data_IF_435793179117
#
_entry.id   IF_435793179117
#
_cell.length_a   1.000
_cell.length_b   1.000
_cell.length_c   1.000
_cell.angle_alpha   90.00
_cell.angle_beta   90.00
_cell.angle_gamma   90.00
#
_symmetry.space_group_name_H-M   'P 1'
#
loop_
_entity.id
_entity.type
_entity.pdbx_description
1 polymer ?
#
# COMPACT_ATOMS: atom_id res chain seq x y z
N UNK A 1 -4.56 16.57 22.20
CA UNK A 1 -3.97 16.48 20.75
C UNK A 1 -5.10 16.78 19.88
N UNK A 2 -5.32 17.25 19.36
CA UNK A 2 -6.89 17.56 18.25
C UNK A 2 -6.45 16.76 17.05
N UNK A 3 -7.61 16.32 16.84
CA UNK A 3 -8.00 15.51 15.02
C UNK A 3 -6.79 15.39 14.31
N UNK A 4 -5.82 14.72 14.50
CA UNK A 4 -4.83 14.45 13.22
C UNK A 4 -5.05 13.19 12.69
N UNK A 5 -5.34 12.96 11.12
CA UNK A 5 -5.75 11.93 10.48
C UNK A 5 -4.68 11.33 9.12
N UNK A 6 -4.50 10.35 9.24
CA UNK A 6 -3.60 9.72 8.49
C UNK A 6 -4.44 10.62 6.92
N UNK A 7 -5.33 10.59 6.53
CA UNK A 7 -5.65 11.42 4.99
C UNK A 7 -6.01 13.13 5.65
N UNK A 8 -5.03 13.52 5.08
CA UNK A 8 -5.36 14.74 5.62
C UNK A 8 -4.33 15.97 6.82
N UNK A 9 -3.83 15.28 7.39
CA UNK A 9 -3.06 15.66 8.78
C UNK A 9 -3.92 16.31 9.70
N UNK A 10 -3.88 17.57 9.87
CA UNK A 10 -4.92 18.49 10.35
C UNK A 10 -6.64 18.66 9.43
N UNK A 11 -6.11 18.43 8.49
CA UNK A 11 -7.38 18.70 7.65
C UNK A 11 -8.11 16.81 7.57
N UNK A 12 -8.92 17.31 6.86
CA UNK A 12 -9.91 15.49 6.66
C UNK A 12 -10.36 15.66 5.15
N UNK A 13 -9.64 15.06 4.60
CA UNK A 13 -9.60 14.56 3.31
C UNK A 13 -10.75 14.02 3.17
N UNK A 14 -10.88 12.94 3.80
CA UNK A 14 -12.53 12.63 3.88
C UNK A 14 -13.64 13.40 3.60
N UNK A 15 -13.46 14.19 4.84
CA UNK A 15 -14.62 15.10 4.82
C UNK A 15 -14.67 16.33 3.78
N UNK A 16 -13.77 16.96 3.35
CA UNK A 16 -13.40 17.60 1.50
C UNK A 16 -14.26 16.75 0.64
N UNK A 17 -14.03 15.39 0.91
CA UNK A 17 -14.99 14.89 -0.32
C UNK A 17 -16.10 14.73 -0.21
N UNK A 18 -16.62 14.23 0.91
CA UNK A 18 -18.00 14.71 1.11
C UNK A 18 -19.02 15.47 1.03
N UNK A 19 -18.22 16.57 1.87
CA UNK A 19 -18.49 18.24 1.15
C UNK A 19 -18.69 18.26 -0.41
N UNK A 20 -17.82 17.97 -1.26
CA UNK A 20 -18.29 17.72 -2.48
C UNK A 20 -19.29 17.14 -2.90
N UNK A 21 -19.65 15.87 -2.09
CA UNK A 21 -20.71 14.65 -2.82
C UNK A 21 -20.42 13.19 -3.14
N UNK A 22 -19.61 12.99 -2.37
CA UNK A 22 -18.55 11.71 -2.67
C UNK A 22 -18.91 11.06 -1.02
N UNK A 23 -19.26 9.97 -1.39
CA UNK A 23 -19.60 8.54 -0.03
C UNK A 23 -17.62 8.08 0.12
N UNK A 24 -17.06 8.60 1.30
CA UNK A 24 -16.14 7.82 1.18
C UNK A 24 -15.95 6.72 2.51
N UNK A 25 -15.38 5.75 2.34
CA UNK A 25 -14.99 4.54 3.34
C UNK A 25 -13.68 4.62 3.78
N UNK A 26 -13.33 5.06 4.74
CA UNK A 26 -11.87 4.28 5.43
C UNK A 26 -11.57 3.50 5.70
N UNK A 27 -10.55 2.42 5.51
CA UNK A 27 -9.93 1.10 5.89
C UNK A 27 -8.82 1.24 6.37
N UNK A 28 -8.32 0.73 7.69
CA UNK A 28 -7.36 0.87 8.03
C UNK A 28 -6.90 -0.91 8.80
N UNK A 29 -5.40 -1.15 8.67
CA UNK A 29 -5.03 -2.27 8.46
C UNK A 29 -3.49 -2.16 9.11
N UNK A 30 -2.73 -3.43 9.38
CA UNK A 30 -1.56 -3.40 10.05
C UNK A 30 -0.47 -2.95 9.39
N UNK A 31 0.62 -2.34 9.57
CA UNK A 31 1.38 -1.55 8.73
C UNK A 31 2.41 -2.95 8.44
N UNK A 32 2.87 -4.35 9.72
CA UNK A 32 3.50 -5.02 9.45
C UNK A 32 3.21 -6.50 8.44
N UNK A 33 1.77 -6.21 8.39
CA UNK A 33 1.19 -7.47 7.67
C UNK A 33 1.54 -7.23 6.42
N UNK A 34 1.82 -8.55 5.60
CA UNK A 34 1.58 -8.64 4.40
C UNK A 34 1.04 -7.99 3.50
N UNK A 35 0.87 -8.03 2.27
CA UNK A 35 -0.45 -7.58 1.33
C UNK A 35 -1.40 -8.24 1.62
N UNK A 36 -1.03 -9.88 1.08
CA UNK A 36 -2.23 -10.96 1.33
C UNK A 36 -3.16 -10.68 2.57
N UNK A 37 -2.29 -10.60 3.59
CA UNK A 37 -3.12 -10.66 5.40
C UNK A 37 -3.84 -9.03 5.22
N UNK A 38 -3.35 -8.02 4.57
CA UNK A 38 -4.38 -7.01 4.83
C UNK A 38 -4.96 -6.67 3.99
N UNK A 39 -5.39 -7.22 2.49
CA UNK A 39 -6.43 -7.55 1.84
C UNK A 39 -7.66 -7.95 2.44
N UNK A 40 -7.07 -9.23 3.09
CA UNK A 40 -8.37 -10.25 3.89
C UNK A 40 -9.16 -8.93 4.59
N UNK A 41 -8.19 -8.59 5.53
CA UNK A 41 -8.60 -7.77 6.28
C UNK A 41 -9.40 -6.32 5.79
N UNK A 42 -9.61 -5.74 4.57
CA UNK A 42 -9.99 -4.75 3.63
C UNK A 42 -11.20 -5.19 3.24
N UNK A 43 -11.14 -6.67 2.70
CA UNK A 43 -12.61 -7.02 2.63
C UNK A 43 -13.47 -7.37 3.60
N UNK A 44 -12.96 -8.00 4.69
CA UNK A 44 -13.92 -8.42 6.08
C UNK A 44 -13.99 -6.88 6.84
N UNK A 45 -13.42 -5.53 7.08
CA UNK A 45 -13.70 -4.46 7.10
C UNK A 45 -15.14 -3.43 6.55
N UNK A 46 -14.86 -4.08 4.78
CA UNK A 46 -16.25 -3.47 4.27
C UNK A 46 -17.40 -4.65 3.87
N UNK A 47 -17.13 -5.82 4.13
CA UNK A 47 -18.28 -6.94 4.19
C UNK A 47 -18.83 -7.50 5.08
N UNK A 48 -17.78 -7.23 6.48
CA UNK A 48 -18.43 -7.71 7.73
C UNK A 48 -17.39 -9.11 7.98
N UNK A 49 -18.22 -9.66 9.25
CA UNK A 49 -17.30 -11.15 9.32
C UNK A 49 -16.93 -10.75 10.26
N UNK A 50 -15.86 -12.50 10.77
CA UNK A 50 -14.75 -12.83 10.78
C UNK A 50 -13.76 -12.71 9.47
N UNK A 51 -12.25 -12.37 10.17
CA UNK A 51 -11.47 -12.15 9.27
C UNK A 51 -10.97 -13.85 9.25
N UNK A 52 -10.37 -14.24 7.89
CA UNK A 52 -10.25 -15.48 7.59
C UNK A 52 -9.12 -15.83 6.70
N UNK A 53 -7.73 -15.62 7.15
CA UNK A 53 -6.42 -15.93 6.08
C UNK A 53 -6.70 -16.22 5.45
N UNK A 54 -7.41 -17.80 5.12
CA UNK A 54 -7.43 -19.13 4.58
C UNK A 54 -6.49 -20.38 5.00
N UNK A 55 -6.97 -21.72 5.04
CA UNK A 55 -6.07 -22.51 5.47
C UNK A 55 -4.78 -22.62 4.88
N UNK A 56 -4.89 -23.03 3.61
CA UNK A 56 -3.26 -22.83 3.05
C UNK A 56 -2.59 -22.27 3.34
N UNK A 57 -2.50 -20.74 3.59
CA UNK A 57 -1.95 -19.76 3.79
C UNK A 57 -1.28 -19.49 5.08
N UNK A 58 -2.52 -20.02 5.98
CA UNK A 58 -2.27 -19.61 7.66
C UNK A 58 -1.58 -20.52 8.01
N UNK A 59 -1.69 -21.82 7.53
CA UNK A 59 -0.33 -23.29 7.34
C UNK A 59 0.38 -22.95 7.16
N UNK A 60 1.18 -22.71 5.38
CA UNK A 60 2.61 -22.25 4.89
C UNK A 60 3.40 -21.51 5.61
N UNK A 61 2.61 -20.22 6.89
CA UNK A 61 2.98 -18.99 7.57
C UNK A 61 3.00 -18.93 9.05
N UNK A 62 2.22 -20.45 9.26
CA UNK A 62 2.10 -20.30 10.84
C UNK A 62 1.30 -19.16 11.49
N UNK A 63 0.01 -18.75 10.73
CA UNK A 63 -0.70 -18.18 11.30
C UNK A 63 -2.19 -18.35 11.65
N UNK A 64 -2.69 -17.86 12.84
CA UNK A 64 -3.86 -18.22 13.69
C UNK A 64 -5.13 -17.78 11.86
N UNK A 65 -5.68 -19.09 11.67
CA UNK A 65 -6.29 -18.73 10.56
C UNK A 65 -7.59 -17.74 10.71
N UNK A 66 -8.23 -17.76 12.10
CA UNK A 66 -9.36 -17.07 12.25
C UNK A 66 -9.40 -16.09 13.80
N UNK A 67 -8.92 -15.42 13.64
CA UNK A 67 -8.40 -14.81 15.07
C UNK A 67 -9.36 -13.91 15.79
N UNK A 68 -9.71 -14.28 17.04
CA UNK A 68 -10.98 -14.45 17.49
C UNK A 68 -11.07 -12.89 17.65
N UNK A 69 -10.46 -11.78 18.23
CA UNK A 69 -10.56 -10.18 17.73
C UNK A 69 -11.00 -9.30 16.89
N UNK A 70 -10.45 -10.37 15.78
CA UNK A 70 -10.86 -9.61 14.32
C UNK A 70 -11.90 -10.06 13.65
N UNK A 71 -13.13 -9.78 13.90
CA UNK A 71 -14.92 -9.52 13.63
C UNK A 71 -14.89 -8.05 13.61
N UNK A 72 -15.75 -7.98 12.00
CA UNK A 72 -15.85 -6.75 11.86
C UNK A 72 -17.54 -6.75 11.48
N UNK A 73 -18.20 -5.34 11.89
CA UNK A 73 -19.47 -5.52 11.03
C UNK A 73 -19.69 -4.55 9.60
N UNK A 74 -18.88 -4.90 9.46
CA UNK A 74 -19.11 -4.09 7.73
C UNK A 74 -19.35 -2.94 7.53
N UNK A 75 -18.63 -2.36 7.16
CA UNK A 75 -18.27 -0.47 6.72
C UNK A 75 -19.45 -0.38 5.60
N UNK A 76 -19.44 -1.52 4.39
CA UNK A 76 -20.12 -1.48 3.47
C UNK A 76 -20.93 -2.89 2.76
N UNK A 77 -21.52 -3.81 3.57
CA UNK A 77 -21.63 -4.76 3.58
C UNK A 77 -22.59 -5.43 2.18
N UNK A 78 -23.47 -4.38 1.75
CA UNK A 78 -24.00 -4.16 -0.01
C UNK A 78 -22.72 -4.47 -0.75
N UNK A 79 -21.76 -4.32 -0.71
CA UNK A 79 -20.46 -4.36 -1.62
C UNK A 79 -20.71 -5.61 -2.54
N UNK A 80 -20.75 -5.71 -3.65
CA UNK A 80 -20.69 -6.79 -4.68
C UNK A 80 -20.26 -6.06 -5.79
N UNK A 81 -20.75 -6.56 -7.29
CA UNK A 81 -20.53 -6.75 -8.18
C UNK A 81 -21.79 -5.69 -8.73
N UNK A 82 -23.21 -5.07 -8.20
CA UNK A 82 -24.01 -4.88 -8.55
C UNK A 82 -23.60 -3.09 -7.83
N UNK A 83 -22.95 -2.79 -6.62
CA UNK A 83 -22.74 -1.86 -5.71
C UNK A 83 -20.83 -1.75 -5.66
N UNK A 84 -20.01 -2.03 -6.53
CA UNK A 84 -18.45 -1.55 -6.90
C UNK A 84 -18.13 -0.80 -6.56
N UNK A 85 -16.90 -0.78 -5.95
CA UNK A 85 -16.24 0.33 -5.01
C UNK A 85 -14.94 0.77 -6.07
N UNK A 86 -14.28 2.15 -5.56
CA UNK A 86 -13.11 2.67 -6.54
C UNK A 86 -12.30 2.59 -5.32
N UNK A 87 -10.94 1.89 -5.15
CA UNK A 87 -9.83 1.74 -4.38
C UNK A 87 -9.18 3.04 -4.45
N UNK A 88 -9.06 3.25 -3.10
CA UNK A 88 -7.79 4.56 -3.26
C UNK A 88 -6.42 4.35 -2.22
N UNK A 89 -5.12 3.71 -2.59
CA UNK A 89 -4.40 3.39 -1.77
C UNK A 89 -2.82 4.12 -1.85
N UNK A 90 -2.42 4.23 -0.66
CA UNK A 90 -1.19 5.31 0.07
C UNK A 90 -0.42 4.29 0.01
N UNK A 91 0.81 4.62 -0.19
CA UNK A 91 2.02 3.72 -0.17
C UNK A 91 1.77 2.21 -0.21
N UNK A 92 1.83 1.22 0.47
CA UNK A 92 1.97 0.06 0.32
C UNK A 92 0.17 -0.46 0.26
N UNK A 93 -0.50 0.51 0.53
CA UNK A 93 -1.70 0.71 0.55
C UNK A 93 -2.36 0.36 -1.22
N UNK A 94 -1.57 1.19 -2.41
CA UNK A 94 -1.65 0.73 -3.66
C UNK A 94 -1.63 -0.78 -3.93
N UNK A 95 -0.42 -1.65 -3.19
CA UNK A 95 -0.52 -2.83 -3.14
C UNK A 95 -1.46 -4.27 -2.93
N UNK A 96 -1.80 -3.69 -1.70
CA UNK A 96 -2.84 -4.10 -0.74
C UNK A 96 -3.80 -3.96 -1.70
N UNK A 97 -4.87 -3.02 -2.52
CA UNK A 97 -5.71 -2.69 -3.48
C UNK A 97 -5.28 -4.02 -4.54
N UNK A 98 -4.55 -3.74 -4.99
CA UNK A 98 -4.37 -5.11 -6.15
C UNK A 98 -4.21 -6.07 -5.83
N UNK A 99 -3.61 -6.32 -4.42
CA UNK A 99 -3.76 -8.00 -3.91
C UNK A 99 -5.06 -7.96 -3.75
N UNK A 100 -6.01 -7.20 -3.14
CA UNK A 100 -7.83 -7.29 -2.93
C UNK A 100 -8.55 -7.96 -4.35
N UNK A 101 -8.18 -6.86 -5.51
CA UNK A 101 -8.05 -7.12 -6.46
C UNK A 101 -7.89 -8.34 -7.03
N UNK A 102 -6.56 -9.56 -6.83
CA UNK A 102 -6.16 -10.21 -7.13
C UNK A 102 -7.10 -11.77 -6.48
N UNK A 103 -6.79 -11.48 -5.12
CA UNK A 103 -8.28 -12.38 -3.94
C UNK A 103 -9.69 -12.55 -4.64
N UNK A 104 -10.15 -11.61 -5.04
CA UNK A 104 -11.26 -11.44 -5.71
C UNK A 104 -11.30 -12.17 -6.66
N UNK A 105 -10.91 -11.82 -7.78
CA UNK A 105 -10.74 -12.61 -8.85
C UNK A 105 -10.53 -13.49 -8.96
N UNK A 106 -9.75 -14.37 -8.91
CA UNK A 106 -9.27 -15.96 -8.51
C UNK A 106 -9.81 -17.13 -7.42
N UNK A 107 -9.91 -17.80 -7.99
CA UNK A 107 -10.18 -19.53 -7.11
C UNK A 107 -9.48 -19.80 -6.16
N UNK A 108 -9.41 -20.29 -5.40
CA UNK A 108 -8.35 -20.84 -4.47
C UNK A 108 -8.48 -22.27 -3.72
N UNK A 109 -7.69 -23.07 -3.42
CA UNK A 109 -8.16 -24.53 -3.20
C UNK A 109 -7.17 -24.98 -2.41
N UNK A 110 -7.48 -26.15 -1.14
CA UNK A 110 -7.14 -26.56 -0.50
C UNK A 110 -6.47 -27.67 -1.03
N UNK A 111 -7.15 -28.30 -1.73
CA UNK A 111 -6.49 -29.40 -2.50
C UNK A 111 -7.04 -29.35 -3.70
N UNK A 112 -5.79 -29.28 -4.72
CA UNK A 112 -6.25 -29.39 -5.71
C UNK A 112 -6.69 -30.84 -6.97
N UNK A 113 -5.60 -31.67 -6.44
CA UNK A 113 -6.25 -32.90 -7.01
C UNK A 113 -7.57 -33.33 -6.25
N UNK A 114 -8.31 -33.22 -5.20
CA UNK A 114 -9.49 -33.11 -4.99
C UNK A 114 -10.47 -32.50 -5.01
N UNK A 115 -10.34 -31.09 -6.09
CA UNK A 115 -11.45 -30.11 -6.11
C UNK A 115 -11.67 -29.22 -5.11
N UNK A 116 -10.92 -29.50 -3.84
CA UNK A 116 -11.79 -28.45 -2.68
C UNK A 116 -11.19 -27.22 -2.37
N UNK A 117 -12.10 -26.05 -2.55
CA UNK A 117 -12.18 -24.59 -2.39
C UNK A 117 -11.42 -24.22 -1.26
N UNK A 118 -11.19 -23.30 -0.98
CA UNK A 118 -10.75 -22.93 0.09
C UNK A 118 -12.70 -21.87 0.76
N UNK A 119 -13.13 -22.59 2.13
CA UNK A 119 -13.95 -22.37 2.67
C UNK A 119 -13.98 -20.63 3.17
N UNK A 120 -13.53 -19.94 3.33
CA UNK A 120 -13.69 -18.46 3.24
C UNK A 120 -14.25 -17.49 2.07
N UNK A 121 -14.95 -16.46 2.67
CA UNK A 121 -15.88 -15.84 1.81
C UNK A 121 -15.31 -15.12 0.72
N UNK A 122 -14.30 -15.24 1.16
CA UNK A 122 -12.89 -13.95 -0.20
C UNK A 122 -12.36 -14.77 -0.79
N UNK A 123 -11.57 -16.27 -0.71
CA UNK A 123 -10.77 -16.90 -1.47
C UNK A 123 -11.34 -18.96 -1.81
N UNK A 124 -13.18 -18.58 -2.04
CA UNK A 124 -13.56 -19.91 -2.41
C UNK A 124 -13.86 -19.46 -4.11
N UNK A 125 -14.79 -18.50 -4.47
CA UNK A 125 -14.97 -18.80 -5.79
C UNK A 125 -14.56 -16.88 -5.75
N UNK A 126 -14.57 -16.97 -7.48
CA UNK A 126 -14.16 -15.53 -7.89
C UNK A 126 -15.26 -14.68 -8.05
N UNK A 127 -15.12 -13.62 -7.69
CA UNK A 127 -16.01 -12.55 -7.49
C UNK A 127 -15.61 -11.18 -8.06
N UNK A 128 -15.77 -11.74 -9.86
CA UNK A 128 -15.42 -10.17 -10.38
C UNK A 128 -16.46 -8.83 -10.26
N UNK A 129 -15.91 -8.08 -10.84
CA UNK A 129 -16.55 -7.04 -11.01
C UNK A 129 -16.87 -5.96 -9.90
N UNK A 130 -16.14 -6.22 -8.38
CA UNK A 130 -16.33 -5.60 -7.06
C UNK A 130 -15.67 -4.68 -7.53
N UNK A 131 -14.94 -4.51 -8.10
CA UNK A 131 -13.84 -2.83 -7.68
C UNK A 131 -13.98 -2.29 -9.23
N UNK A 132 -14.21 -1.37 -9.88
CA UNK A 132 -14.61 -0.40 -10.32
C UNK A 132 -12.79 0.20 -11.33
N UNK A 133 -12.37 0.92 -9.85
CA UNK A 133 -10.83 0.94 -10.64
C UNK A 133 -9.69 1.15 -9.04
N UNK A 134 -8.73 0.99 -9.34
CA UNK A 134 -7.37 1.14 -8.12
C UNK A 134 -6.72 2.66 -8.40
N UNK A 135 -6.62 3.58 -7.27
CA UNK A 135 -5.79 4.34 -7.83
C UNK A 135 -4.63 3.75 -6.50
N UNK A 136 -3.17 4.50 -6.97
CA UNK A 136 -2.17 4.11 -6.35
C UNK A 136 -1.37 6.02 -5.90
N UNK A 137 -1.35 6.15 -4.84
CA UNK A 137 -0.52 7.42 -4.59
C UNK A 137 0.89 6.75 -3.98
N UNK A 138 2.17 7.43 -4.11
CA UNK A 138 3.33 7.23 -3.89
C UNK A 138 3.36 5.61 -3.51
N UNK A 139 3.04 4.77 -4.32
CA UNK A 139 3.09 2.91 -4.18
C UNK A 139 4.32 2.52 -4.47
N UNK A 140 5.06 1.80 -3.80
CA UNK A 140 5.90 1.14 -4.38
C UNK A 140 6.00 -0.17 -4.93
N UNK A 141 5.17 -0.08 -6.74
CA UNK A 141 4.56 -1.10 -7.16
C UNK A 141 5.89 -2.22 -7.28
N UNK A 142 7.02 -1.43 -7.92
CA UNK A 142 8.49 -2.38 -7.59
C UNK A 142 9.81 -2.54 -6.31
N UNK A 143 8.76 -2.16 -5.69
CA UNK A 143 9.24 -2.33 -4.17
C UNK A 143 10.29 -0.98 -3.99
N UNK A 144 10.89 -0.67 -2.78
CA UNK A 144 11.32 0.37 -2.56
C UNK A 144 12.83 0.31 -2.40
N UNK A 145 13.96 0.95 -3.14
CA UNK A 145 15.46 0.49 -2.54
C UNK A 145 15.71 1.00 -0.98
N UNK A 146 14.67 1.82 0.05
CA UNK A 146 14.73 2.14 1.35
C UNK A 146 14.50 0.99 2.03
N UNK A 147 13.66 0.00 1.71
CA UNK A 147 13.01 -0.90 2.06
C UNK A 147 14.39 -2.47 2.30
N UNK A 148 15.02 -2.60 1.01
CA UNK A 148 15.63 -2.88 1.10
C UNK A 148 17.13 -2.65 2.06
N UNK A 149 17.63 -1.69 1.92
CA UNK A 149 18.68 -0.97 2.65
C UNK A 149 17.83 -0.95 4.73
N UNK A 150 17.21 -1.15 4.79
CA UNK A 150 16.66 -1.13 6.42
C UNK A 150 16.56 -2.76 6.64
N UNK A 151 16.17 -3.33 6.02
CA UNK A 151 15.84 -4.73 6.11
C UNK A 151 17.40 -5.77 6.35
N UNK A 152 18.45 -4.87 5.79
CA UNK A 152 19.68 -5.74 5.74
C UNK A 152 20.34 -4.88 7.17
N UNK A 153 19.61 -3.74 7.80
CA UNK A 153 21.00 -3.34 8.09
C UNK A 153 20.52 -2.97 9.88
N UNK A 154 19.15 -3.13 9.92
CA UNK A 154 18.41 -3.06 11.41
C UNK A 154 17.11 -4.10 11.40
N UNK A 155 16.49 -4.93 12.39
CA UNK A 155 15.55 -5.62 12.67
C UNK A 155 14.38 -3.94 11.70
N UNK A 156 13.30 -4.46 10.79
CA UNK A 156 12.37 -3.71 10.19
C UNK A 156 11.18 -3.36 11.61
N UNK A 157 11.20 -3.90 12.36
CA UNK A 157 10.08 -3.15 13.18
C UNK A 157 10.36 -2.30 14.13
N UNK A 158 12.19 -2.23 13.87
CA UNK A 158 13.08 -0.98 14.89
C UNK A 158 11.92 0.47 13.70
N UNK A 159 12.37 0.05 12.59
CA UNK A 159 12.14 1.36 11.42
C UNK A 159 10.15 1.88 11.42
N UNK A 160 9.21 0.74 11.90
CA UNK A 160 8.02 1.14 12.22
C UNK A 160 7.90 1.81 13.79
N UNK A 161 8.70 1.19 14.45
CA UNK A 161 8.91 1.77 15.69
C UNK A 161 9.46 3.75 15.84
N UNK A 162 10.18 3.89 14.83
CA UNK A 162 10.77 5.20 14.56
C UNK A 162 9.83 5.92 13.96
N UNK A 163 9.31 5.12 13.08
CA UNK A 163 8.65 6.03 12.00
C UNK A 163 6.69 6.04 12.91
N UNK A 164 6.25 5.60 13.72
CA UNK A 164 5.04 5.59 14.40
C UNK A 164 5.68 7.19 15.36
N UNK A 165 7.06 7.04 15.74
CA UNK A 165 6.78 7.65 17.03
C UNK A 165 7.18 9.06 16.55
N UNK A 166 6.82 9.21 15.20
CA UNK A 166 7.13 10.55 14.17
C UNK A 166 5.81 11.21 14.03
N UNK A 167 4.97 9.89 13.34
CA UNK A 167 3.64 9.93 12.72
C UNK A 167 2.49 10.18 13.96
N UNK A 168 2.98 9.70 15.42
CA UNK A 168 2.24 9.39 16.95
C UNK A 168 1.29 8.23 16.97
N UNK A 169 1.44 7.47 17.87
CA UNK A 169 1.41 5.93 17.99
C UNK A 169 0.23 5.65 17.82
N UNK A 170 -0.83 6.50 17.72
CA UNK A 170 -2.36 6.47 17.24
C UNK A 170 -2.85 6.24 15.78
N UNK A 171 -1.79 6.39 15.12
CA UNK A 171 -1.80 5.65 13.47
C UNK A 171 -1.67 4.55 13.38
N UNK A 172 -0.54 4.03 13.90
CA UNK A 172 -0.09 2.27 14.01
C UNK A 172 -0.73 1.29 15.10
N UNK A 173 -1.67 0.57 15.01
CA UNK A 173 -2.09 -0.23 15.72
C UNK A 173 -0.76 -1.41 15.13
N UNK A 174 -0.07 -2.12 16.14
CA UNK A 174 0.97 -3.15 15.56
C UNK A 174 -0.06 -4.16 15.51
N UNK A 175 -1.24 -4.18 14.76
CA UNK A 175 -2.22 -5.55 15.37
C UNK A 175 -1.23 -7.06 14.48
N UNK A 176 -1.14 -7.57 15.54
CA UNK A 176 -0.06 -8.91 15.21
C UNK A 176 -0.95 -9.90 15.56
N UNK A 177 -1.92 -10.00 16.01
CA UNK A 177 -3.29 -10.88 16.14
C UNK A 177 -3.10 -12.21 15.49
N UNK A 178 -2.35 -12.18 14.58
CA UNK A 178 -2.09 -13.27 13.57
C UNK A 178 -1.52 -14.07 13.93
N UNK A 179 -0.22 -13.67 14.60
CA UNK A 179 0.80 -14.25 14.89
C UNK A 179 0.67 -14.46 16.59
N UNK A 180 -0.42 -14.30 17.30
CA UNK A 180 -0.37 -14.51 18.91
C UNK A 180 0.22 -13.68 19.59
N UNK A 181 1.05 -12.38 18.70
CA UNK A 181 1.76 -11.51 19.58
C UNK A 181 1.31 -9.60 19.90
N UNK A 182 -0.07 -10.26 20.26
CA UNK A 182 -0.55 -8.64 20.49
C UNK A 182 0.37 -8.75 22.13
N UNK A 183 -0.20 -6.94 22.58
CA UNK A 183 0.32 -6.95 23.88
C UNK A 183 -0.77 -7.85 25.31
N UNK A 184 -0.21 -8.38 26.01
CA UNK A 184 -0.58 -8.29 26.95
C UNK A 184 -1.14 -7.14 27.82
N UNK A 185 -2.07 -7.28 28.49
CA UNK A 185 -2.77 -6.09 29.33
C UNK A 185 -2.16 -6.02 30.80
N UNK A 186 -0.94 -6.71 31.52
CA UNK A 186 0.28 -6.43 32.27
C UNK A 186 1.54 -5.82 31.51
N UNK A 187 1.81 -6.02 30.42
CA UNK A 187 2.93 -5.90 29.61
C UNK A 187 3.65 -4.64 29.43
N UNK A 188 4.21 -3.97 30.14
CA UNK A 188 4.75 -2.57 29.70
C UNK A 188 5.32 -2.83 28.56
N UNK A 189 5.39 -1.40 27.59
CA UNK A 189 6.24 -1.21 26.40
C UNK A 189 7.09 -2.00 26.25
N UNK A 190 8.04 -1.56 27.02
CA UNK A 190 9.45 -2.10 26.70
C UNK A 190 9.57 -3.72 27.13
N UNK A 191 8.95 -4.54 27.40
CA UNK A 191 8.88 -5.94 27.77
C UNK A 191 8.29 -6.78 26.34
N UNK A 192 7.09 -5.69 26.32
CA UNK A 192 6.19 -6.26 24.74
C UNK A 192 7.16 -5.98 23.77
N UNK A 193 8.07 -4.87 23.79
CA UNK A 193 9.26 -4.63 22.40
C UNK A 193 10.33 -5.95 22.13
N UNK A 194 10.57 -6.21 23.65
CA UNK A 194 11.83 -7.09 23.63
C UNK A 194 11.13 -8.45 23.13
N UNK A 195 10.06 -8.85 23.59
CA UNK A 195 9.36 -10.06 22.95
C UNK A 195 8.85 -10.08 21.70
N UNK A 196 8.81 -8.84 21.35
CA UNK A 196 8.36 -8.85 19.79
C UNK A 196 10.05 -8.89 18.92
N UNK A 197 10.81 -8.09 19.31
CA UNK A 197 12.21 -8.15 18.70
C UNK A 197 12.89 -9.80 18.52
N UNK A 198 12.43 -10.18 18.96
CA UNK A 198 13.08 -11.79 19.15
C UNK A 198 11.95 -12.83 18.58
N UNK A 199 11.11 -12.71 17.97
CA UNK A 199 9.90 -13.31 17.31
C UNK A 199 10.01 -14.50 15.97
N UNK A 200 9.91 -15.19 15.89
CA UNK A 200 9.81 -16.09 14.09
C UNK A 200 9.39 -15.29 13.04
N UNK A 201 8.04 -14.49 13.24
CA UNK A 201 6.92 -13.79 12.30
C UNK A 201 7.87 -12.89 11.91
N UNK A 202 9.28 -12.00 11.99
CA UNK A 202 10.18 -11.57 11.15
C UNK A 202 11.16 -12.02 10.27
N UNK A 203 11.11 -13.54 10.28
CA UNK A 203 11.93 -13.96 9.41
C UNK A 203 11.16 -15.00 7.97
N UNK A 204 9.59 -14.66 8.51
CA UNK A 204 8.77 -14.95 6.97
C UNK A 204 8.61 -14.34 5.98
N UNK A 205 8.29 -14.83 4.63
CA UNK A 205 8.21 -13.89 4.30
C UNK A 205 6.59 -12.79 3.89
N UNK A 206 5.78 -13.82 4.74
CA UNK A 206 4.32 -12.83 4.56
C UNK A 206 4.37 -11.54 5.91
N UNK A 207 5.45 -10.66 5.59
CA UNK A 207 5.51 -9.28 6.03
C UNK A 207 5.76 -8.71 5.29
N UNK A 208 4.92 -7.23 5.51
CA UNK A 208 5.14 -6.22 4.69
C UNK A 208 6.69 -5.88 4.54
N UNK A 209 7.71 -6.13 5.47
CA UNK A 209 9.62 -5.90 4.71
C UNK A 209 9.68 -6.85 3.14
N UNK A 210 9.43 -7.81 3.45
CA UNK A 210 9.03 -8.81 2.24
C UNK A 210 8.93 -7.94 1.02
N UNK A 211 7.14 -7.80 1.41
CA UNK A 211 6.46 -6.92 -0.02
C UNK A 211 6.85 -5.55 -0.30
N UNK A 212 7.62 -5.05 0.66
CA UNK A 212 8.35 -3.51 -0.06
C UNK A 212 9.79 -3.93 -0.40
N UNK A 213 10.38 -4.63 -0.32
CA UNK A 213 11.61 -5.13 -1.02
C UNK A 213 11.08 -4.87 -2.46
N UNK A 214 12.64 -5.09 -3.00
CA UNK A 214 12.48 -5.05 -4.66
C UNK A 214 12.17 -6.59 -4.98
N UNK A 215 13.22 -7.18 -4.57
CA UNK A 215 12.70 -8.80 -4.61
C UNK A 215 10.96 -9.37 -4.38
N UNK A 216 10.87 -9.10 -3.05
CA UNK A 216 9.46 -8.99 -2.68
C UNK A 216 8.41 -8.46 -3.59
N UNK A 217 8.45 -7.33 -4.07
CA UNK A 217 7.45 -6.68 -5.10
C UNK A 217 7.65 -7.30 -6.59
N UNK A 218 8.67 -7.85 -7.32
CA UNK A 218 8.46 -8.52 -8.14
C UNK A 218 8.21 -10.35 -8.00
N UNK A 219 8.12 -10.80 -7.07
CA UNK A 219 7.58 -12.08 -6.64
C UNK A 219 5.96 -11.57 -6.51
N UNK A 220 5.56 -10.54 -5.97
CA UNK A 220 4.24 -10.00 -5.78
C UNK A 220 3.34 -9.20 -7.45
N UNK A 221 4.57 -9.07 -8.19
CA UNK A 221 4.18 -8.55 -9.45
C UNK A 221 4.21 -9.31 -10.68
N UNK A 222 4.63 -10.82 -10.16
CA UNK A 222 4.64 -12.41 -10.96
C UNK A 222 3.10 -13.08 -11.20
N UNK A 223 2.87 -12.52 -9.94
CA UNK A 223 0.79 -13.14 -9.54
C UNK A 223 -0.17 -11.97 -9.85
N UNK A 224 0.16 -10.80 -9.88
CA UNK A 224 -0.71 -9.66 -10.18
C UNK A 224 -0.21 -8.83 -11.52
N UNK A 225 -1.80 -9.13 -11.87
CA UNK A 225 -1.57 -8.13 -13.67
C UNK A 225 -2.95 -7.10 -13.66
N UNK A 226 -2.67 -6.89 -14.07
CA UNK A 226 -3.98 -5.71 -14.33
C UNK A 226 -5.16 -6.07 -15.13
N UNK A 227 -6.42 -6.09 -13.98
CA UNK A 227 -7.51 -6.53 -14.87
C UNK A 227 -8.00 -6.13 -15.97
N UNK A 228 -8.87 -6.40 -17.22
CA UNK A 228 -9.59 -5.85 -18.66
C UNK A 228 -10.48 -5.40 -17.61
N UNK A 229 -10.87 -5.82 -16.96
CA UNK A 229 -12.16 -5.30 -16.58
C UNK A 229 -12.41 -4.06 -15.28
N UNK A 230 -10.80 -3.60 -14.91
CA UNK A 230 -10.46 -2.30 -14.00
C UNK A 230 -9.59 -0.97 -14.31
N UNK A 231 -10.18 -0.18 -14.35
CA UNK A 231 -9.46 1.21 -14.76
C UNK A 231 -8.43 1.53 -13.00
N UNK A 232 -6.60 1.64 -13.63
CA UNK A 232 -5.76 1.95 -12.82
C UNK A 232 -5.22 3.49 -12.93
N UNK A 233 -5.08 3.56 -11.92
CA UNK A 233 -4.56 5.62 -11.55
C UNK A 233 -3.30 5.31 -10.77
N UNK A 234 -2.07 6.14 -11.08
CA UNK A 234 -1.10 5.87 -10.71
C UNK A 234 -0.49 7.66 -10.59
N UNK A 235 0.02 8.30 -9.01
CA UNK A 235 0.46 9.05 -9.01
C UNK A 235 1.56 9.08 -8.45
N UNK A 236 2.70 9.73 -8.67
CA UNK A 236 3.91 9.60 -8.52
C UNK A 236 4.52 11.05 -7.78
N UNK A 237 5.22 10.81 -6.78
CA UNK A 237 5.99 12.24 -5.99
C UNK A 237 7.42 12.29 -6.04
N UNK A 238 7.64 12.79 -5.78
CA UNK A 238 9.26 13.35 -5.98
C UNK A 238 9.60 14.50 -4.92
N UNK A 239 10.63 13.97 -3.67
CA UNK A 239 11.12 15.16 -2.82
C UNK A 239 12.44 15.24 -2.90
N UNK A 240 13.32 15.43 -3.97
CA UNK A 240 14.33 15.16 -4.97
C UNK A 240 14.48 16.06 -6.08
N UNK A 241 15.99 16.73 -5.96
CA UNK A 241 16.11 17.25 -7.66
C UNK A 241 17.29 16.51 -7.41
N UNK A 242 17.66 16.75 -9.18
CA UNK A 242 19.07 16.02 -10.18
C UNK A 242 20.37 17.21 -9.56
N UNK A 243 21.39 16.67 -8.74
CA UNK A 243 22.35 17.78 -8.56
C UNK A 243 23.45 17.75 -9.60
N UNK A 244 23.50 18.84 -10.56
CA UNK A 244 24.10 18.98 -11.78
C UNK A 244 25.86 18.66 -11.87
N UNK A 245 26.39 18.73 -10.65
CA UNK A 245 27.71 18.15 -10.21
C UNK A 245 27.91 16.80 -9.64
N UNK A 246 26.66 16.32 -8.93
CA UNK A 246 27.32 15.15 -8.98
C UNK A 246 26.58 13.61 -9.81
N UNK A 247 25.52 14.54 -10.33
CA UNK A 247 24.20 13.69 -10.91
C UNK A 247 23.15 13.15 -9.94
N UNK A 248 23.76 12.98 -8.75
CA UNK A 248 22.65 12.33 -7.61
C UNK A 248 21.64 13.32 -7.17
N UNK A 249 20.44 12.76 -7.18
CA UNK A 249 19.35 13.27 -6.38
C UNK A 249 19.33 13.45 -4.52
N UNK A 250 18.85 14.65 -4.17
CA UNK A 250 19.44 15.69 -3.14
C UNK A 250 18.02 16.03 -3.06
N UNK A 251 17.77 15.91 -1.81
CA UNK A 251 16.42 16.37 -1.07
C UNK A 251 16.29 17.65 -1.28
N UNK A 252 14.66 18.00 -1.65
CA UNK A 252 14.15 19.64 -2.12
C UNK A 252 14.26 20.46 -0.46
N UNK A 253 14.26 21.49 -0.57
CA UNK A 253 14.34 22.43 1.00
C UNK A 253 13.59 22.31 1.68
N UNK A 254 12.08 21.42 1.13
CA UNK A 254 10.30 21.96 1.70
C UNK A 254 10.53 20.41 2.23
N UNK A 255 11.36 19.12 1.88
CA UNK A 255 11.46 17.81 2.47
C UNK A 255 11.31 17.70 4.27
N UNK A 256 10.01 17.25 4.64
CA UNK A 256 10.16 16.68 5.75
C UNK A 256 11.70 16.51 6.60
N UNK A 257 11.95 17.49 7.60
CA UNK A 257 13.39 17.13 8.15
C UNK A 257 13.27 15.56 8.50
N UNK A 258 12.78 14.53 9.40
CA UNK A 258 12.97 13.66 9.80
C UNK A 258 13.01 12.30 8.63
N UNK A 259 12.71 12.43 7.17
CA UNK A 259 12.96 12.07 6.28
C UNK A 259 14.13 12.51 4.74
N UNK A 260 14.87 13.54 5.49
CA UNK A 260 15.49 14.38 4.79
C UNK A 260 16.53 13.52 4.59
N UNK A 261 17.08 12.68 5.26
CA UNK A 261 18.48 11.32 5.51
C UNK A 261 18.17 10.70 4.60
N UNK A 262 16.69 10.06 4.47
CA UNK A 262 16.43 9.04 3.49
C UNK A 262 16.64 9.24 2.17
N UNK A 263 15.53 10.71 1.39
CA UNK A 263 15.84 11.38 0.32
C UNK A 263 17.11 11.44 0.18
N UNK A 264 18.02 11.78 0.77
CA UNK A 264 19.63 11.86 0.38
C UNK A 264 20.41 10.36 0.05
N UNK A 265 19.77 8.93 0.96
CA UNK A 265 20.25 8.28 1.06
C UNK A 265 19.86 7.89 -0.32
N UNK A 266 18.57 7.82 -0.90
CA UNK A 266 18.06 6.64 -2.02
C UNK A 266 18.31 8.02 -3.23
N UNK A 267 18.79 8.67 -2.91
CA UNK A 267 19.36 9.97 -4.24
C UNK A 267 20.77 9.36 -4.56
N UNK A 268 21.37 8.09 -4.42
CA UNK A 268 22.53 7.95 -5.04
C UNK A 268 23.22 6.82 -4.74
N UNK A 269 21.94 5.52 -4.24
CA UNK A 269 22.48 4.19 -3.86
C UNK A 269 22.27 3.52 -4.98
N UNK A 270 22.88 2.54 -5.32
CA UNK A 270 22.64 1.49 -6.09
C UNK A 270 22.41 0.13 -5.17
N UNK A 271 21.69 -0.84 -5.66
CA UNK A 271 21.55 -2.10 -4.97
C UNK A 271 21.36 -3.22 -5.82
N UNK A 272 22.02 -4.51 -5.49
CA UNK A 272 21.46 -5.89 -6.29
C UNK A 272 20.58 -6.59 -5.67
N UNK A 273 19.63 -7.15 -6.71
CA UNK A 273 18.76 -8.37 -6.40
C UNK A 273 19.31 -9.36 -6.13
N UNK A 274 18.29 -10.23 -5.64
CA UNK A 274 18.88 -11.53 -5.56
C UNK A 274 19.46 -12.53 -6.91
N UNK A 275 18.70 -12.20 -7.74
CA UNK A 275 18.81 -12.71 -9.50
C UNK A 275 20.21 -12.01 -10.15
N UNK A 276 20.83 -11.05 -9.26
CA UNK A 276 21.61 -9.92 -9.61
C UNK A 276 21.58 -9.22 -10.33
N UNK A 277 20.63 -8.49 -10.71
CA UNK A 277 19.55 -7.10 -11.32
C UNK A 277 20.36 -6.02 -10.34
N UNK A 278 20.94 -4.83 -11.05
CA UNK A 278 21.22 -4.03 -10.51
C UNK A 278 20.42 -2.33 -10.15
N UNK A 279 20.32 -2.13 -9.92
CA UNK A 279 19.41 -0.72 -9.76
C UNK A 279 20.34 0.60 -10.42
N UNK A 280 20.03 1.40 -11.33
CA UNK A 280 20.54 2.37 -12.17
C UNK A 280 19.97 3.74 -11.29
N UNK A 281 20.59 4.97 -11.95
CA UNK A 281 19.93 6.10 -11.75
C UNK A 281 18.54 6.49 -11.52
N UNK A 282 18.05 5.65 -12.41
CA UNK A 282 16.21 6.38 -12.53
C UNK A 282 15.99 5.77 -11.67
N UNK A 283 16.49 4.89 -10.51
CA UNK A 283 16.01 4.36 -9.22
C UNK A 283 15.85 5.80 -7.94
N UNK A 284 16.84 7.00 -8.54
CA UNK A 284 17.32 8.08 -7.43
C UNK A 284 16.36 9.23 -7.13
N UNK A 285 15.85 9.36 -8.04
CA UNK A 285 14.44 10.38 -7.78
C UNK A 285 13.54 9.30 -6.62
N UNK A 286 13.18 10.18 -6.03
CA UNK A 286 12.24 9.38 -4.67
C UNK A 286 11.31 10.52 -3.74
N UNK A 287 10.35 10.27 -3.77
CA UNK A 287 10.09 10.93 -2.08
C UNK A 287 10.40 10.95 -0.68
N UNK A 288 11.36 10.47 -0.17
CA UNK A 288 12.18 9.88 0.44
C UNK A 288 11.97 8.81 1.47
N UNK A 289 11.08 8.00 0.84
CA UNK A 289 10.79 6.59 1.14
C UNK A 289 10.45 5.90 0.23
N UNK A 290 9.80 6.02 -0.92
CA UNK A 290 9.73 5.54 -2.14
C UNK A 290 10.36 6.02 -3.34
N UNK A 291 11.07 5.32 -4.03
CA UNK A 291 11.96 5.41 -5.36
C UNK A 291 10.37 6.03 -6.77
N UNK A 292 10.56 7.19 -7.04
CA UNK A 292 9.79 8.15 -7.96
C UNK A 292 9.34 6.95 -9.01
N UNK A 293 10.52 6.63 -9.80
CA UNK A 293 9.99 5.45 -11.08
C UNK A 293 9.07 4.25 -10.29
N UNK A 294 9.19 3.50 -9.52
CA UNK A 294 8.32 2.61 -8.70
C UNK A 294 6.90 2.91 -8.80
N UNK A 295 6.60 4.02 -8.61
CA UNK A 295 4.79 4.71 -7.61
C UNK A 295 4.14 4.63 -9.65
N UNK A 296 5.02 4.54 -10.68
CA UNK A 296 4.15 4.81 -12.05
C UNK A 296 3.34 3.61 -12.16
N UNK A 297 3.64 2.30 -12.05
CA UNK A 297 3.15 1.04 -12.05
C UNK A 297 3.96 0.14 -11.88
N UNK A 298 3.46 -1.43 -12.06
CA UNK A 298 4.01 -2.48 -11.94
C UNK A 298 5.25 -2.58 -13.06
N UNK A 299 6.31 -2.77 -13.13
CA UNK A 299 7.09 -2.39 -14.33
C UNK A 299 8.13 -4.36 -13.94
N UNK A 300 8.46 -4.67 -13.02
CA UNK A 300 8.92 -6.29 -12.74
C UNK A 300 7.92 -7.20 -12.74
N UNK A 301 8.86 -8.57 -12.40
CA UNK A 301 7.54 -9.67 -12.27
C UNK A 301 8.11 -10.60 -13.31
N UNK A 302 7.71 -12.16 -13.89
CA UNK A 302 7.52 -12.96 -14.55
C UNK A 302 6.56 -12.57 -15.58
N UNK A 303 5.90 -11.80 -15.45
CA UNK A 303 5.05 -11.56 -16.49
C UNK A 303 5.03 -10.69 -17.28
N UNK A 304 6.16 -9.45 -16.79
CA UNK A 304 6.71 -8.22 -17.31
C UNK A 304 6.03 -7.15 -16.55
N UNK A 305 6.07 -6.08 -17.50
CA UNK A 305 4.85 -4.64 -17.10
C UNK A 305 3.77 -4.60 -17.54
N UNK A 306 2.95 -4.37 -16.60
CA UNK A 306 1.96 -3.99 -17.01
C UNK A 306 1.65 -2.86 -17.88
N UNK A 307 0.66 -2.54 -18.94
CA UNK A 307 0.62 -1.40 -19.82
C UNK A 307 0.19 -0.39 -18.77
N UNK A 308 1.61 0.83 -19.04
CA UNK A 308 1.74 1.84 -18.53
C UNK A 308 2.05 2.94 -19.69
N UNK A 309 0.72 4.00 -19.49
CA UNK A 309 0.47 4.66 -20.73
C UNK A 309 0.52 6.89 -19.36
N UNK A 310 0.92 7.72 -20.07
CA UNK A 310 0.39 8.70 -19.28
C UNK A 310 -0.98 9.25 -19.55
N UNK A 311 -1.48 10.11 -18.46
CA UNK A 311 -2.75 10.42 -18.27
C UNK A 311 -3.01 11.66 -19.18
N UNK A 312 -3.43 11.88 -19.94
CA UNK A 312 -4.20 12.87 -21.10
C UNK A 312 -5.56 12.82 -21.06
N UNK A 313 -6.01 14.26 -20.27
CA UNK A 313 -7.70 14.43 -20.00
C UNK A 313 -8.56 14.30 -21.17
N UNK A 314 -7.70 14.30 -22.56
CA UNK A 314 -8.40 14.62 -23.97
C UNK A 314 -8.38 13.31 -24.91
N UNK A 315 -7.77 11.92 -24.40
CA UNK A 315 -7.50 10.68 -24.65
C UNK A 315 -8.98 10.21 -23.73
N UNK A 316 -9.56 8.69 -24.42
CA UNK A 316 -10.72 7.76 -23.88
C UNK A 316 -10.25 7.04 -22.77
N UNK A 317 -10.20 6.26 -21.79
CA UNK A 317 -9.63 5.82 -20.59
C UNK A 317 -10.16 4.27 -20.90
N UNK A 318 -9.22 3.24 -21.04
CA UNK A 318 -9.77 1.97 -21.20
C UNK A 318 -9.00 1.08 -19.79
N UNK A 319 -10.00 0.34 -19.26
CA UNK A 319 -9.60 -0.43 -18.39
C UNK A 319 -7.95 -1.55 -19.22
N UNK A 320 -8.04 -2.47 -18.02
CA UNK A 320 -6.57 -3.09 -18.20
C UNK A 320 -5.03 -2.28 -18.13
N UNK A 321 -5.12 -1.10 -18.22
CA UNK A 321 -3.70 -0.50 -18.32
C UNK A 321 -3.73 0.91 -17.05
N UNK A 322 -2.91 1.18 -16.56
CA UNK A 322 -2.12 2.08 -16.16
C UNK A 322 -1.98 3.58 -16.63
N UNK A 323 -2.66 4.57 -16.35
CA UNK A 323 -2.64 5.89 -16.07
C UNK A 323 -1.88 6.74 -15.30
N UNK A 324 -1.06 6.64 -15.61
CA UNK A 324 0.22 7.59 -14.82
C UNK A 324 0.39 9.19 -14.71
N UNK A 325 -0.49 10.08 -13.64
CA UNK A 325 -0.06 11.36 -13.67
C UNK A 325 1.71 11.92 -13.52
N UNK A 326 1.37 13.34 -13.94
CA UNK A 326 2.74 14.11 -13.98
C UNK A 326 3.44 13.90 -12.53
N UNK A 327 4.31 14.05 -12.40
CA UNK A 327 4.85 13.76 -10.94
C UNK A 327 4.68 14.87 -10.30
N UNK A 328 4.39 14.85 -9.03
CA UNK A 328 3.98 16.05 -7.84
C UNK A 328 5.01 16.20 -6.83
N UNK A 329 5.73 17.30 -6.94
CA UNK A 329 6.23 17.56 -6.23
C UNK A 329 5.97 17.85 -4.65
N UNK A 330 6.12 16.57 -3.95
CA UNK A 330 5.63 16.71 -2.51
C UNK A 330 6.43 15.40 -1.93
N UNK A 331 6.72 15.04 -0.53
CA UNK A 331 7.12 14.36 0.28
C UNK A 331 6.33 13.13 0.00
N UNK A 332 6.67 12.03 0.80
CA UNK A 332 5.83 10.91 1.10
C UNK A 332 4.69 11.47 1.85
N UNK A 333 4.83 12.05 2.91
CA UNK A 333 3.94 11.81 4.10
C UNK A 333 3.07 13.47 3.42
N UNK A 334 3.57 14.18 2.84
CA UNK A 334 2.79 15.40 2.09
C UNK A 334 1.85 15.19 1.02
N UNK A 335 2.04 13.83 0.45
CA UNK A 335 0.70 13.50 -0.47
C UNK A 335 0.02 12.87 -0.15
N UNK A 336 -0.38 12.51 1.76
CA UNK A 336 -1.40 12.33 1.87
C UNK A 336 -2.24 13.50 2.93
N UNK A 337 -1.68 14.93 3.33
CA UNK A 337 -1.98 15.82 3.51
C UNK A 337 -1.08 16.55 4.64
N UNK A 338 -0.01 15.45 5.29
CA UNK A 338 0.58 16.01 6.44
C UNK A 338 2.04 17.41 6.37
N UNK A 339 2.09 18.09 7.10
CA UNK A 339 3.02 18.83 7.27
C UNK A 339 3.09 20.04 5.80
N UNK A 340 1.65 19.99 5.57
CA UNK A 340 1.87 20.99 4.39
C UNK A 340 2.03 22.78 4.58
N UNK A 341 2.88 23.18 3.48
CA UNK A 341 1.96 24.65 3.73
C UNK A 341 0.16 25.15 3.17
N UNK A 342 -0.49 26.07 3.53
CA UNK A 342 -1.58 26.28 3.06
C UNK A 342 -1.69 26.41 1.02
N UNK A 343 -0.70 26.84 0.66
CA UNK A 343 -0.34 26.70 -0.99
C UNK A 343 -0.74 25.03 -0.72
N UNK A 344 0.42 23.95 -0.68
CA UNK A 344 0.43 23.14 -1.02
C UNK A 344 -0.53 22.08 -0.76
N UNK A 345 -1.34 22.90 0.41
CA UNK A 345 -2.84 21.93 0.94
C UNK A 345 -3.90 22.19 -0.08
N UNK A 346 -4.07 23.24 -0.50
CA UNK A 346 -5.22 23.79 -1.45
C UNK A 346 -4.73 23.20 -2.85
N UNK A 347 -3.25 22.71 -3.21
CA UNK A 347 -3.09 22.02 -4.61
C UNK A 347 -3.68 20.72 -4.12
N UNK A 348 -3.59 20.06 -3.21
CA UNK A 348 -3.49 18.73 -2.68
C UNK A 348 -4.66 18.16 -2.55
N UNK A 349 -5.83 19.15 -1.70
CA UNK A 349 -7.52 19.10 -2.01
C UNK A 349 -7.60 18.90 -3.23
N UNK A 350 -7.64 20.03 -4.19
CA UNK A 350 -7.72 20.12 -5.67
C UNK A 350 -7.16 18.80 -6.16
N UNK A 351 -6.24 17.75 -5.77
CA UNK A 351 -6.03 16.72 -6.96
C UNK A 351 -6.96 15.72 -6.12
N UNK A 352 -7.12 15.39 -5.15
CA UNK A 352 -8.39 14.72 -4.61
C UNK A 352 -9.40 14.62 -5.29
N UNK A 353 -10.16 15.91 -5.37
CA UNK A 353 -11.30 16.24 -5.56
C UNK A 353 -11.99 15.92 -6.94
N UNK A 354 -10.45 16.64 -7.59
CA UNK A 354 -10.52 16.09 -9.13
C UNK A 354 -10.36 14.99 -9.61
N UNK A 355 -9.86 14.05 -8.89
CA UNK A 355 -9.62 12.35 -8.74
C UNK A 355 -10.95 12.11 -8.47
N UNK A 356 -11.31 12.45 -7.72
CA UNK A 356 -12.84 11.71 -7.48
C UNK A 356 -13.66 11.97 -8.46
N UNK A 357 -14.04 13.17 -9.08
CA UNK A 357 -14.62 13.51 -10.05
C UNK A 357 -14.36 12.62 -11.54
N UNK A 358 -13.43 12.20 -11.07
CA UNK A 358 -12.63 11.58 -12.64
C UNK A 358 -12.95 10.09 -12.16
N UNK A 359 -12.82 9.49 -10.66
CA UNK A 359 -13.67 8.37 -10.52
C UNK A 359 -15.05 8.20 -10.90
N UNK A 360 -15.78 9.11 -10.37
CA UNK A 360 -17.43 9.32 -10.55
C UNK A 360 -17.67 9.41 -12.16
N UNK A 361 -17.06 10.07 -12.96
CA UNK A 361 -17.35 10.05 -14.45
C UNK A 361 -16.99 8.63 -15.11
N UNK A 362 -16.62 7.60 -14.87
CA UNK A 362 -16.11 6.68 -15.03
C UNK A 362 -17.42 5.54 -15.72
N UNK A 363 -17.85 5.07 -16.76
CA UNK A 363 -18.33 4.37 -16.74
C UNK A 363 -19.16 3.51 -15.71
N UNK A 364 -20.36 3.22 -15.69
CA UNK A 364 -21.00 2.35 -14.58
C UNK A 364 -21.28 0.93 -15.22
N UNK A 365 -21.00 -0.29 -14.70
CA UNK A 365 -21.53 -1.23 -15.81
C UNK A 365 -22.47 -1.98 -14.86
#
# INVERSE_FOLDING_TARGET
MGDYRYWGGKNDIQKILEENGFKVINVSVGPISSNWDRAIEVYHQLKGGQVDYGANHSKKYGLIQKPSDKIYKGLYPQWGSNNPVHLVGHSMGGQTARMLQYLLENEFYINVSLNLKEESDLLGDSQKGWISSITSLATPHDGSTLADIVTKTFPFIQYFIGLAGVVGTNFYDFDLSQWDINRKSNENWYKYVQRMRNHEAWNTKNISSWDLSLDGAAEINSILNASPDIYYFSYSFSATKKDELTGYHIPNKDVFLLIRSRAKLLGSRVLFTSNGSETDSTWWENDGIVNSRSMRGPTTGQNGADPIIEYLPSEPLMQGQWYTFESIKLDHYQSVGHMLSNEKRGMLDSIYINHAQLLWSLPKY
#
